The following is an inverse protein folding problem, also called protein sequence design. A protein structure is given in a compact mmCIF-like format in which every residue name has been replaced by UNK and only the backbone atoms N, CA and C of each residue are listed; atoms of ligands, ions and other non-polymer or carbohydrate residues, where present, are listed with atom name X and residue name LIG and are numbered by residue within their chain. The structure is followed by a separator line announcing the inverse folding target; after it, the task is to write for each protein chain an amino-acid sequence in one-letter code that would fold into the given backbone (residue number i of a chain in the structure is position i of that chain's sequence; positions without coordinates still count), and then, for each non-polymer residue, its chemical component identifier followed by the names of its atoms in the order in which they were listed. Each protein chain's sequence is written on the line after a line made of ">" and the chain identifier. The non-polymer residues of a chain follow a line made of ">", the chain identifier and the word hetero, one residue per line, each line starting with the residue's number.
data_IF_882870680357
#
_entry.id   IF_882870680357
#
_cell.length_a   1.000
_cell.length_b   1.000
_cell.length_c   1.000
_cell.angle_alpha   90.00
_cell.angle_beta   90.00
_cell.angle_gamma   90.00
#
_symmetry.space_group_name_H-M   'P 1'
#
loop_
_entity.id
_entity.type
_entity.pdbx_description
1 polymer ?
#
# COMPACT_ATOMS: atom_id res chain seq x y z
N UNK A 1 1.09 -10.90 -7.47
CA UNK A 1 2.61 -10.68 -6.59
C UNK A 1 1.64 -11.32 -5.14
N UNK A 2 3.30 -12.02 -5.47
CA UNK A 2 2.40 -12.94 -3.53
C UNK A 2 3.42 -12.44 -2.40
N UNK A 3 2.94 -12.72 -1.35
CA UNK A 3 3.55 -12.46 -0.16
C UNK A 3 4.63 -13.33 0.32
N UNK A 4 6.10 -13.20 0.20
CA UNK A 4 6.84 -14.26 0.74
C UNK A 4 7.09 -14.41 2.04
N UNK A 5 6.92 -15.01 2.88
CA UNK A 5 7.48 -14.92 4.01
C UNK A 5 8.61 -16.42 4.19
N UNK A 6 10.24 -15.58 4.15
CA UNK A 6 11.45 -16.62 4.01
C UNK A 6 12.35 -16.28 5.19
N UNK A 7 12.22 -15.17 5.89
CA UNK A 7 13.06 -14.66 7.20
C UNK A 7 13.35 -15.89 8.31
N UNK A 8 11.96 -16.62 8.30
CA UNK A 8 11.88 -16.88 9.62
C UNK A 8 10.42 -18.15 9.17
N UNK A 9 10.79 -19.41 10.20
CA UNK A 9 9.68 -20.68 10.41
C UNK A 9 8.86 -20.24 11.60
N UNK A 10 7.68 -20.97 11.11
CA UNK A 10 6.83 -20.99 12.32
C UNK A 10 7.55 -21.39 13.88
N UNK A 11 6.90 -20.44 15.14
CA UNK A 11 6.98 -20.56 16.68
C UNK A 11 6.02 -21.52 17.10
N UNK A 12 6.85 -21.99 17.99
CA UNK A 12 5.61 -22.59 18.94
C UNK A 12 4.38 -22.19 19.42
N UNK A 13 3.41 -22.98 19.19
CA UNK A 13 2.11 -23.28 19.72
C UNK A 13 1.74 -23.10 21.33
N UNK A 14 1.50 -22.32 22.29
CA UNK A 14 1.35 -22.67 23.57
C UNK A 14 0.73 -23.94 24.05
N UNK A 15 1.53 -24.89 24.21
CA UNK A 15 0.84 -26.08 24.94
C UNK A 15 1.29 -27.23 23.73
N UNK A 16 1.70 -26.55 22.58
CA UNK A 16 2.00 -27.79 21.90
C UNK A 16 3.69 -27.33 21.03
N UNK A 17 4.03 -28.51 21.45
CA UNK A 17 5.81 -28.52 21.00
C UNK A 17 6.15 -29.10 19.16
N UNK A 18 4.89 -29.90 18.90
CA UNK A 18 4.72 -30.17 17.28
C UNK A 18 3.19 -29.41 16.93
N UNK A 19 3.22 -28.92 15.91
CA UNK A 19 1.58 -28.80 15.35
C UNK A 19 1.57 -28.60 13.41
N UNK A 20 1.04 -28.83 12.93
CA UNK A 20 0.23 -28.90 11.82
C UNK A 20 0.60 -28.03 11.27
N UNK A 21 0.48 -27.72 10.06
CA UNK A 21 0.63 -26.30 8.99
C UNK A 21 -0.68 -26.89 8.16
N UNK A 22 -1.32 -25.71 7.55
CA UNK A 22 -2.75 -25.71 6.53
C UNK A 22 -2.59 -26.86 5.50
N UNK A 23 -1.44 -28.02 4.90
CA UNK A 23 -1.11 -28.83 4.53
C UNK A 23 -0.84 -30.06 5.39
N UNK A 24 -1.26 -30.02 6.44
CA UNK A 24 -0.85 -31.22 7.24
C UNK A 24 0.74 -31.81 7.24
N UNK A 25 1.29 -30.40 7.30
CA UNK A 25 2.70 -30.49 7.48
C UNK A 25 3.38 -30.93 8.70
N UNK A 26 4.53 -30.98 9.36
CA UNK A 26 4.92 -31.33 10.33
C UNK A 26 5.83 -30.10 10.89
N UNK A 27 5.55 -30.08 11.90
CA UNK A 27 6.14 -28.14 12.53
C UNK A 27 6.94 -28.40 13.63
N UNK A 28 8.10 -28.74 14.00
CA UNK A 28 8.59 -28.23 15.60
C UNK A 28 9.26 -27.43 15.59
N UNK A 29 8.83 -26.17 16.26
CA UNK A 29 9.74 -25.28 16.27
C UNK A 29 11.00 -25.16 17.69
N UNK A 30 10.58 -26.45 18.44
CA UNK A 30 11.27 -26.49 19.73
C UNK A 30 12.81 -26.94 19.08
N UNK A 31 12.88 -27.58 18.11
CA UNK A 31 14.17 -28.52 17.80
C UNK A 31 14.24 -28.44 16.40
N UNK A 32 14.05 -26.78 15.85
CA UNK A 32 13.44 -26.27 14.41
C UNK A 32 13.79 -27.43 13.26
N UNK A 33 13.14 -28.43 13.64
CA UNK A 33 12.70 -29.63 12.33
C UNK A 33 11.55 -28.87 11.76
N UNK A 34 11.64 -29.04 10.60
CA UNK A 34 10.66 -28.64 9.51
C UNK A 34 10.46 -29.66 8.52
N UNK A 35 10.40 -31.15 8.54
CA UNK A 35 10.77 -31.78 6.89
C UNK A 35 10.12 -31.59 5.99
N UNK A 36 8.95 -30.78 5.90
CA UNK A 36 8.23 -30.93 4.64
C UNK A 36 8.74 -29.27 4.25
N UNK A 37 9.25 -28.33 4.65
CA UNK A 37 10.12 -27.56 4.30
C UNK A 37 11.32 -27.51 4.29
N UNK A 38 11.84 -28.78 4.07
CA UNK A 38 13.07 -29.90 4.14
C UNK A 38 14.20 -28.94 5.64
N UNK A 39 13.95 -28.07 6.38
CA UNK A 39 14.88 -27.50 7.39
C UNK A 39 15.00 -28.02 8.12
N UNK A 40 16.40 -28.09 8.61
CA UNK A 40 17.01 -28.49 10.44
C UNK A 40 17.52 -27.80 10.95
N UNK A 41 17.31 -27.55 12.46
CA UNK A 41 18.49 -27.35 13.20
C UNK A 41 19.56 -26.41 12.46
N UNK A 42 20.37 -26.70 11.76
CA UNK A 42 21.31 -26.57 11.35
C UNK A 42 21.23 -25.18 10.24
N UNK A 43 20.17 -25.06 9.86
CA UNK A 43 19.37 -24.00 9.17
C UNK A 43 18.90 -22.58 9.53
N UNK A 44 18.82 -22.97 10.69
CA UNK A 44 18.70 -21.48 11.78
C UNK A 44 19.48 -20.62 12.07
N UNK A 45 19.84 -19.62 12.41
CA UNK A 45 20.79 -18.66 13.48
C UNK A 45 20.15 -19.38 14.54
N UNK A 46 21.33 -19.11 15.78
CA UNK A 46 21.52 -19.55 16.90
C UNK A 46 20.10 -19.01 17.80
N UNK A 47 19.48 -19.29 18.34
CA UNK A 47 18.37 -18.44 18.93
C UNK A 47 18.89 -17.41 20.58
N UNK A 48 18.29 -16.37 19.68
CA UNK A 48 18.42 -15.04 20.16
C UNK A 48 17.29 -13.92 20.50
N UNK A 49 17.44 -12.97 20.77
CA UNK A 49 16.16 -11.90 20.96
C UNK A 49 17.22 -10.61 21.18
N UNK A 50 16.31 -9.62 20.22
CA UNK A 50 16.57 -8.39 19.49
C UNK A 50 16.62 -7.45 20.67
N UNK A 51 17.64 -7.08 21.65
CA UNK A 51 17.93 -6.38 22.43
C UNK A 51 17.91 -4.97 22.13
N UNK A 52 18.85 -4.43 21.40
CA UNK A 52 19.38 -3.37 20.45
C UNK A 52 18.72 -3.81 18.66
N UNK A 53 17.52 -3.20 18.34
CA UNK A 53 17.53 -2.65 17.34
C UNK A 53 18.41 -1.87 16.13
N UNK A 54 18.89 -1.01 16.54
CA UNK A 54 20.49 -0.59 16.36
C UNK A 54 21.88 -1.53 15.97
N UNK A 55 21.99 -2.59 16.84
CA UNK A 55 23.08 -3.25 16.53
C UNK A 55 22.41 -4.61 14.95
N UNK A 56 22.91 -4.47 14.06
CA UNK A 56 22.63 -4.88 12.65
C UNK A 56 22.69 -6.25 12.78
N UNK A 57 23.73 -6.83 14.13
CA UNK A 57 23.72 -8.62 13.64
C UNK A 57 22.82 -8.83 14.95
N UNK A 58 22.07 -8.41 15.41
CA UNK A 58 21.14 -8.49 16.23
C UNK A 58 19.69 -8.57 15.36
N UNK A 59 19.41 -7.23 14.78
CA UNK A 59 18.74 -7.41 14.35
C UNK A 59 17.97 -8.26 12.87
N UNK A 60 19.23 -8.78 12.43
CA UNK A 60 19.68 -9.43 11.16
C UNK A 60 19.23 -11.13 11.60
N UNK A 61 19.93 -11.52 12.78
CA UNK A 61 20.36 -12.72 13.00
C UNK A 61 19.61 -13.41 14.71
N UNK A 62 18.53 -12.43 15.06
CA UNK A 62 18.06 -12.67 16.50
C UNK A 62 16.89 -13.21 15.98
N UNK A 63 15.73 -13.95 16.49
CA UNK A 63 14.80 -14.10 16.13
C UNK A 63 13.31 -12.77 16.62
N UNK A 64 12.76 -12.48 15.44
CA UNK A 64 11.49 -11.97 15.72
C UNK A 64 10.29 -12.62 16.40
N UNK A 65 10.08 -12.06 17.26
CA UNK A 65 8.92 -12.26 18.26
C UNK A 65 8.53 -14.34 18.25
N UNK A 66 10.27 -14.65 18.27
CA UNK A 66 10.44 -15.81 18.84
C UNK A 66 10.31 -16.82 17.81
N UNK A 67 10.18 -16.65 16.46
CA UNK A 67 10.17 -17.37 15.32
C UNK A 67 11.55 -18.05 15.23
N UNK A 68 11.85 -19.02 14.93
CA UNK A 68 13.26 -19.65 14.13
C UNK A 68 13.45 -18.66 13.12
N UNK A 69 14.60 -18.48 13.01
CA UNK A 69 15.63 -17.39 12.57
C UNK A 69 16.23 -18.29 10.98
N UNK A 70 15.82 -17.77 10.15
CA UNK A 70 16.67 -18.68 8.67
C UNK A 70 17.92 -18.06 7.96
N UNK A 71 18.88 -18.76 8.64
CA UNK A 71 20.67 -18.42 7.93
C UNK A 71 20.33 -18.39 6.66
N UNK A 72 19.98 -17.16 6.36
CA UNK A 72 20.55 -16.56 4.42
C UNK A 72 21.45 -16.65 4.24
N UNK A 73 23.00 -16.76 4.70
CA UNK A 73 24.27 -17.26 4.84
C UNK A 73 24.87 -18.36 4.36
N UNK A 74 24.01 -19.09 4.30
CA UNK A 74 24.10 -20.66 4.13
C UNK A 74 23.75 -21.09 2.66
N UNK A 75 24.08 -21.81 1.79
CA UNK A 75 24.37 -21.70 0.61
C UNK A 75 23.13 -22.53 0.26
N UNK A 76 22.56 -23.91 1.08
CA UNK A 76 21.58 -24.34 1.09
C UNK A 76 19.88 -23.96 1.49
N UNK A 77 19.74 -22.92 2.36
CA UNK A 77 19.16 -21.78 2.58
C UNK A 77 18.51 -21.00 1.05
N UNK A 78 19.16 -20.41 0.63
CA UNK A 78 19.15 -19.67 0.33
C UNK A 78 18.50 -20.40 -1.24
N UNK A 79 19.11 -21.62 -1.70
CA UNK A 79 18.98 -22.46 -2.96
C UNK A 79 17.41 -23.02 -2.87
N UNK A 80 17.17 -23.66 -1.75
CA UNK A 80 15.69 -23.80 -1.44
C UNK A 80 14.32 -22.26 -1.38
N UNK A 81 15.01 -21.62 -1.02
CA UNK A 81 14.29 -20.08 -1.05
C UNK A 81 14.12 -20.46 -2.89
N UNK A 82 15.26 -20.10 -3.36
CA UNK A 82 14.99 -19.45 -5.17
C UNK A 82 13.98 -20.98 -6.10
N UNK A 83 14.35 -21.88 -5.43
CA UNK A 83 13.46 -23.15 -5.85
C UNK A 83 11.99 -22.62 -5.19
N UNK A 84 11.93 -22.44 -4.45
CA UNK A 84 10.51 -22.08 -3.86
C UNK A 84 9.76 -21.13 -5.03
N UNK A 85 10.69 -19.95 -5.47
CA UNK A 85 9.97 -18.82 -5.62
C UNK A 85 10.17 -18.51 -6.53
N UNK A 86 11.09 -19.28 -7.38
CA UNK A 86 10.98 -20.21 -8.89
C UNK A 86 9.56 -20.84 -9.60
N UNK A 87 9.39 -21.84 -8.70
CA UNK A 87 8.18 -22.32 -9.08
C UNK A 87 6.69 -21.17 -9.17
N UNK A 88 6.85 -20.57 -7.96
CA UNK A 88 5.69 -19.29 -8.06
C UNK A 88 5.86 -18.63 -9.24
N UNK A 89 6.84 -18.40 -9.53
CA UNK A 89 7.31 -17.84 -11.17
C UNK A 89 6.93 -18.52 -12.26
N UNK A 90 7.28 -19.94 -11.90
CA UNK A 90 6.85 -21.05 -13.18
C UNK A 90 4.98 -20.91 -13.27
N UNK A 91 4.70 -21.07 -12.05
CA UNK A 91 3.03 -20.41 -12.21
C UNK A 91 2.81 -19.14 -12.83
N UNK A 92 3.44 -18.61 -12.86
CA UNK A 92 2.88 -17.08 -13.79
C UNK A 92 2.70 -16.03 -12.72
N UNK A 93 3.48 -15.60 -11.41
CA UNK A 93 3.17 -15.14 -10.57
C UNK A 93 4.28 -14.03 -11.22
N UNK A 94 3.62 -12.72 -10.89
CA UNK A 94 4.97 -11.09 -11.77
C UNK A 94 5.79 -10.78 -10.86
N UNK A 95 6.29 -11.05 -9.17
CA UNK A 95 7.39 -10.92 -8.42
C UNK A 95 6.55 -10.82 -6.91
N UNK A 96 7.29 -10.41 -6.19
CA UNK A 96 7.11 -10.95 -4.30
C UNK A 96 7.18 -9.28 -3.81
N UNK A 97 6.19 -9.63 -2.27
CA UNK A 97 6.20 -8.62 -1.63
C UNK A 97 7.25 -9.70 -0.33
N UNK A 98 8.17 -9.15 0.03
CA UNK A 98 8.84 -9.69 0.80
C UNK A 98 8.93 -9.46 2.53
N UNK A 99 8.16 -10.16 3.02
CA UNK A 99 7.56 -10.06 4.76
C UNK A 99 9.17 -9.72 5.18
N UNK A 100 9.19 -8.93 6.53
CA UNK A 100 10.73 -9.00 7.01
C UNK A 100 11.79 -8.99 6.77
N UNK A 101 11.37 -8.27 5.75
CA UNK A 101 13.12 -7.67 4.86
C UNK A 101 14.16 -6.91 6.01
N UNK A 102 13.52 -6.22 6.80
CA UNK A 102 14.37 -5.12 7.56
C UNK A 102 15.35 -6.59 8.41
N UNK A 103 14.89 -7.84 8.67
CA UNK A 103 15.49 -8.78 9.42
C UNK A 103 16.57 -9.52 8.87
N UNK A 104 16.57 -9.38 7.38
CA UNK A 104 17.70 -10.29 6.57
C UNK A 104 18.76 -9.13 5.91
N UNK A 105 19.64 -9.69 5.55
CA UNK A 105 20.89 -9.34 5.31
C UNK A 105 20.68 -8.96 3.54
N UNK A 106 20.86 -7.62 3.16
CA UNK A 106 20.73 -7.12 2.13
C UNK A 106 22.16 -7.86 0.50
N UNK A 107 22.71 -8.12 1.45
CA UNK A 107 24.05 -8.87 0.18
C UNK A 107 22.88 -10.67 0.24
N UNK A 108 22.35 -11.10 1.03
CA UNK A 108 21.69 -12.43 1.09
C UNK A 108 20.43 -12.07 0.33
N UNK A 109 19.58 -11.39 0.86
CA UNK A 109 18.70 -11.34 -0.61
C UNK A 109 18.91 -10.95 -1.97
N UNK A 110 20.25 -10.22 -2.02
CA UNK A 110 20.41 -10.27 -3.77
C UNK A 110 21.03 -11.70 -4.14
N UNK A 111 21.60 -12.23 -3.25
CA UNK A 111 21.88 -13.57 -3.88
C UNK A 111 20.79 -14.25 -4.10
N UNK A 112 19.81 -14.33 -3.46
CA UNK A 112 18.49 -14.73 -3.77
C UNK A 112 17.92 -14.27 -5.11
N UNK A 113 17.84 -12.99 -5.41
CA UNK A 113 16.80 -12.38 -6.27
C UNK A 113 18.18 -12.52 -7.72
N UNK A 114 19.08 -12.84 -7.71
CA UNK A 114 20.36 -12.93 -8.86
C UNK A 114 19.82 -13.85 -9.53
N UNK A 115 19.55 -14.70 -8.62
CA UNK A 115 19.06 -16.41 -9.12
C UNK A 115 17.57 -16.47 -9.27
N UNK A 116 16.88 -15.65 -9.54
CA UNK A 116 15.30 -15.86 -10.14
C UNK A 116 15.59 -16.13 -11.24
N UNK A 117 14.50 -16.97 -11.88
CA UNK A 117 14.34 -16.65 -12.90
C UNK A 117 13.51 -15.62 -13.62
N UNK A 118 13.49 -15.48 -14.94
CA UNK A 118 12.43 -14.44 -15.33
C UNK A 118 11.20 -14.75 -15.49
N UNK A 119 10.37 -13.28 -15.95
CA UNK A 119 9.10 -13.79 -16.21
C UNK A 119 8.73 -14.82 -17.19
N UNK A 120 7.58 -15.45 -17.04
CA UNK A 120 7.10 -16.63 -18.23
C UNK A 120 6.84 -15.91 -19.37
N UNK A 121 7.04 -15.88 -20.29
CA UNK A 121 6.46 -15.82 -21.84
C UNK A 121 5.68 -16.66 -22.05
N UNK A 122 4.96 -17.43 -21.66
CA UNK A 122 3.77 -18.68 -21.94
C UNK A 122 2.55 -17.67 -22.23
N UNK A 123 2.00 -18.39 -23.22
CA UNK A 123 0.63 -17.57 -23.97
C UNK A 123 -0.22 -16.88 -22.84
N UNK A 124 -0.72 -15.86 -23.21
CA UNK A 124 -1.56 -15.29 -21.89
C UNK A 124 -0.65 -15.03 -21.06
N UNK A 125 0.38 -14.49 -20.55
CA UNK A 125 0.73 -14.05 -19.39
C UNK A 125 1.60 -13.06 -19.75
N UNK A 126 1.23 -12.65 -21.22
CA UNK A 126 1.48 -10.89 -21.52
C UNK A 126 2.43 -10.16 -20.85
N UNK A 127 4.04 -10.97 -20.16
CA UNK A 127 5.32 -10.35 -20.06
C UNK A 127 6.38 -10.41 -21.18
N UNK A 128 7.01 -9.51 -21.26
CA UNK A 128 8.32 -9.27 -22.46
C UNK A 128 9.16 -10.17 -22.11
N UNK A 129 10.04 -10.81 -23.30
CA UNK A 129 11.42 -11.87 -22.74
C UNK A 129 12.24 -10.85 -22.21
N UNK A 130 12.53 -11.50 -21.13
CA UNK A 130 13.79 -10.48 -20.31
C UNK A 130 13.03 -9.90 -19.06
N UNK A 131 11.68 -9.92 -19.14
CA UNK A 131 11.08 -9.24 -18.06
C UNK A 131 11.54 -10.33 -16.49
N UNK A 132 12.20 -9.15 -15.44
CA UNK A 132 12.65 -10.07 -14.25
C UNK A 132 11.17 -9.70 -12.95
N UNK A 133 11.10 -10.47 -12.25
CA UNK A 133 10.11 -10.04 -11.28
C UNK A 133 10.05 -8.90 -10.42
N UNK A 134 9.51 -8.22 -10.12
CA UNK A 134 8.91 -7.35 -9.17
C UNK A 134 8.88 -7.43 -7.96
N UNK A 135 9.93 -6.97 -7.10
CA UNK A 135 10.25 -7.33 -5.81
C UNK A 135 9.83 -5.93 -4.68
N UNK A 136 9.24 -6.05 -3.92
CA UNK A 136 9.17 -4.71 -3.12
C UNK A 136 9.14 -5.49 -1.10
N UNK A 137 10.24 -4.66 -0.88
CA UNK A 137 11.00 -5.03 0.67
C UNK A 137 9.95 -4.50 1.86
N UNK A 138 9.68 -5.55 2.47
CA UNK A 138 8.89 -4.62 4.22
C UNK A 138 10.09 -4.24 4.97
N UNK A 139 10.55 -2.95 4.94
CA UNK A 139 11.23 -2.62 6.11
C UNK A 139 10.89 -2.03 7.65
N UNK A 140 9.66 -2.42 7.78
CA UNK A 140 8.63 -2.28 8.72
C UNK A 140 9.02 -2.49 10.10
N UNK A 141 9.14 -1.77 11.32
CA UNK A 141 9.61 -2.16 12.90
C UNK A 141 8.33 -1.84 13.23
N UNK A 142 7.69 -2.40 14.00
CA UNK A 142 6.47 -2.22 14.66
C UNK A 142 6.47 -1.93 16.24
N UNK A 143 7.40 -2.27 16.78
CA UNK A 143 7.51 -1.90 17.95
C UNK A 143 7.36 -0.41 18.29
N UNK A 144 6.58 0.01 19.22
CA UNK A 144 6.36 1.61 19.61
C UNK A 144 7.86 2.20 20.12
N UNK A 145 7.84 3.50 19.43
CA UNK A 145 8.74 3.90 19.93
C UNK A 145 10.39 4.01 19.33
N UNK A 146 10.30 3.35 18.72
CA UNK A 146 11.90 2.60 18.40
C UNK A 146 11.73 2.62 17.27
N UNK A 147 12.97 3.06 16.35
CA UNK A 147 13.37 3.13 14.96
C UNK A 147 14.55 2.57 14.73
N UNK A 148 15.02 1.67 14.13
CA UNK A 148 16.30 1.45 13.76
C UNK A 148 16.97 2.10 13.08
N UNK A 149 18.43 2.37 12.86
CA UNK A 149 18.65 3.54 12.30
C UNK A 149 19.35 2.21 10.87
N UNK A 150 18.49 1.97 10.45
CA UNK A 150 19.18 0.94 8.78
C UNK A 150 19.49 2.15 8.08
N UNK A 151 20.27 1.60 7.11
CA UNK A 151 19.93 2.50 5.81
C UNK A 151 19.24 1.65 4.67
N UNK A 152 18.37 2.10 4.24
CA UNK A 152 17.46 1.68 3.42
C UNK A 152 18.33 1.84 1.38
N UNK A 153 18.89 2.40 1.81
CA UNK A 153 19.55 2.38 0.57
C UNK A 153 20.15 0.88 -0.36
N UNK A 154 20.45 0.10 0.60
CA UNK A 154 21.23 -1.00 0.44
C UNK A 154 20.10 -1.94 -0.64
N UNK A 155 18.64 -2.29 0.14
CA UNK A 155 17.59 -2.43 -0.04
C UNK A 155 17.33 -2.05 -1.41
N UNK A 156 17.10 -1.01 -1.45
CA UNK A 156 16.29 0.17 -2.68
C UNK A 156 16.98 -0.31 -4.24
N UNK A 157 18.45 -0.43 -3.47
CA UNK A 157 19.31 -0.78 -4.60
C UNK A 157 18.62 -2.04 -5.91
N UNK A 158 18.12 -3.28 -4.70
CA UNK A 158 17.32 -4.57 -4.91
C UNK A 158 16.18 -4.50 -5.23
N UNK A 159 15.17 -3.62 -4.90
CA UNK A 159 14.21 -3.35 -5.40
C UNK A 159 13.22 -2.39 -4.43
N UNK A 160 12.01 -2.04 -4.91
CA UNK A 160 11.13 -1.37 -4.47
C UNK A 160 10.70 -1.63 -2.62
N UNK A 161 10.47 -0.38 -2.08
CA UNK A 161 10.18 -0.37 -0.51
C UNK A 161 8.79 -0.24 -0.16
N UNK A 162 8.25 -1.16 0.54
CA UNK A 162 6.92 -0.62 1.05
C UNK A 162 7.33 0.29 2.28
N UNK A 163 6.52 1.33 2.46
CA UNK A 163 6.73 2.97 2.86
C UNK A 163 5.77 2.94 3.79
N UNK A 164 5.59 2.77 5.12
CA UNK A 164 4.78 2.81 6.02
C UNK A 164 4.60 4.22 6.55
N UNK A 165 5.53 4.86 6.25
CA UNK A 165 5.68 6.72 6.56
C UNK A 165 4.30 7.54 5.98
N UNK A 166 4.12 6.60 4.81
CA UNK A 166 3.35 7.41 3.91
C UNK A 166 1.84 7.41 4.95
N UNK A 167 1.66 5.55 4.70
CA UNK A 167 0.46 5.83 5.54
C UNK A 167 0.47 6.51 6.88
N UNK A 168 1.32 6.41 7.88
CA UNK A 168 0.98 7.29 9.16
C UNK A 168 1.42 8.80 8.70
N UNK A 169 1.67 9.64 8.13
CA UNK A 169 1.54 10.75 7.33
C UNK A 169 0.56 11.21 7.45
N UNK A 170 -0.51 10.75 6.27
CA UNK A 170 -1.34 10.82 5.72
C UNK A 170 -2.15 10.67 6.89
N UNK A 171 -2.06 9.40 7.27
CA UNK A 171 -2.82 9.70 8.75
C UNK A 171 -3.08 10.46 9.98
N UNK A 172 -1.70 10.79 10.35
CA UNK A 172 -1.45 12.16 11.04
C UNK A 172 -2.42 13.21 10.69
N UNK A 173 -2.49 13.29 9.56
CA UNK A 173 -3.28 14.84 8.77
C UNK A 173 -4.21 14.38 8.96
N UNK A 174 -5.47 13.42 8.37
CA UNK A 174 -6.55 13.07 8.56
C UNK A 174 -7.16 12.90 9.57
N UNK A 175 -6.32 12.45 10.67
CA UNK A 175 -6.84 12.25 12.47
C UNK A 175 -6.23 13.33 12.92
N UNK A 176 -6.29 14.60 12.46
CA UNK A 176 -6.04 16.03 12.81
C UNK A 176 -4.97 16.04 13.45
N UNK A 177 -4.15 15.40 13.08
CA UNK A 177 -2.50 15.96 14.17
C UNK A 177 -1.82 16.44 13.82
N UNK A 178 -1.51 16.94 12.05
CA UNK A 178 -1.05 17.65 11.54
C UNK A 178 -1.70 18.37 10.00
N UNK A 179 -1.55 19.54 9.68
CA UNK A 179 -2.27 20.08 8.43
C UNK A 179 -1.88 19.54 7.38
N UNK A 180 -2.51 19.14 6.54
CA UNK A 180 -2.22 18.87 4.74
C UNK A 180 -1.23 19.56 3.89
N UNK A 181 -1.50 20.69 4.44
CA UNK A 181 -0.26 21.38 3.41
C UNK A 181 1.07 20.97 3.89
N UNK A 182 1.50 19.97 4.96
CA UNK A 182 2.95 19.53 4.85
C UNK A 182 3.28 18.88 3.67
N UNK A 183 2.09 18.22 2.71
CA UNK A 183 2.28 17.08 1.89
C UNK A 183 2.96 18.03 0.61
N UNK A 184 3.09 19.84 0.92
CA UNK A 184 3.56 20.66 -0.72
C UNK A 184 4.81 19.92 -0.86
N UNK A 185 5.64 19.61 -0.08
CA UNK A 185 7.00 18.93 -0.26
C UNK A 185 7.01 17.44 -0.34
N UNK A 186 5.94 16.39 -0.41
CA UNK A 186 6.28 15.23 -0.79
C UNK A 186 7.43 15.27 -1.59
N UNK A 187 8.19 14.18 -0.78
CA UNK A 187 9.24 13.59 -1.36
C UNK A 187 10.38 13.43 -0.59
N UNK A 188 11.93 13.13 -0.80
CA UNK A 188 12.93 13.43 -0.94
C UNK A 188 13.19 14.92 0.43
N UNK A 189 12.76 15.92 0.01
CA UNK A 189 12.54 16.91 0.41
C UNK A 189 12.05 17.42 2.43
N UNK A 190 10.83 16.24 2.43
CA UNK A 190 10.37 15.39 3.96
C UNK A 190 11.48 14.29 4.37
N UNK A 191 12.18 13.48 3.31
CA UNK A 191 13.40 12.71 3.90
C UNK A 191 12.60 11.55 3.88
N UNK A 192 11.65 11.37 2.46
CA UNK A 192 10.75 10.56 2.30
C UNK A 192 12.00 9.46 1.40
N UNK A 193 11.97 8.29 0.52
CA UNK A 193 12.67 7.60 -0.17
C UNK A 193 12.98 8.25 -1.78
N UNK A 194 13.21 8.08 -2.82
CA UNK A 194 13.31 7.96 -3.84
C UNK A 194 11.46 7.64 -4.44
N UNK A 195 11.09 7.96 -5.54
CA UNK A 195 9.75 8.24 -5.70
C UNK A 195 9.29 6.90 -6.26
N UNK A 196 10.37 6.38 -7.29
CA UNK A 196 10.41 5.39 -7.82
C UNK A 196 11.10 4.37 -7.12
N UNK A 197 11.44 3.96 -6.06
CA UNK A 197 11.97 2.86 -5.11
C UNK A 197 10.69 2.72 -3.90
N UNK A 198 9.85 3.86 -3.78
CA UNK A 198 8.79 3.46 -3.06
C UNK A 198 7.06 2.93 -3.32
N UNK A 199 6.93 1.88 -2.77
CA UNK A 199 5.36 1.72 -2.82
C UNK A 199 5.02 1.82 -1.42
N UNK A 200 3.52 2.95 -1.73
CA UNK A 200 2.67 3.47 -0.51
C UNK A 200 1.45 3.28 -1.04
N UNK A 201 0.88 3.28 -0.08
CA UNK A 201 -0.71 2.83 0.91
C UNK A 201 -1.23 3.68 2.09
N UNK A 202 -2.40 3.87 1.86
CA UNK A 202 -3.42 4.79 3.31
C UNK A 202 -2.60 3.85 4.27
N UNK A 203 -2.93 2.48 4.51
CA UNK A 203 -3.15 1.38 5.41
C UNK A 203 -2.28 0.17 4.88
N UNK A 204 -2.01 -0.43 5.93
CA UNK A 204 -1.90 -1.58 5.52
C UNK A 204 -2.43 -3.22 6.71
N UNK A 205 -2.00 -4.01 6.42
CA UNK A 205 -3.08 -5.29 7.54
C UNK A 205 -2.35 -4.98 8.66
N UNK A 206 -0.79 -5.39 8.67
CA UNK A 206 -0.13 -4.81 10.29
C UNK A 206 -0.62 -3.14 10.42
N UNK A 207 -0.06 -2.38 9.88
CA UNK A 207 -0.65 -0.70 10.75
C UNK A 207 -2.56 -0.63 11.12
N UNK A 208 -3.50 -1.56 10.23
CA UNK A 208 -4.57 -1.23 10.95
C UNK A 208 -4.61 -2.04 12.39
N UNK A 209 -4.03 -3.16 12.59
CA UNK A 209 -3.75 -3.66 13.76
C UNK A 209 -2.85 -3.15 14.96
N UNK A 210 -2.08 -1.66 14.60
CA UNK A 210 -1.26 -1.40 15.51
C UNK A 210 -1.54 -0.24 15.96
N UNK A 211 -1.83 -0.07 16.84
CA UNK A 211 -2.33 1.23 17.78
C UNK A 211 -1.17 2.11 17.90
N UNK A 212 -1.35 3.30 18.38
CA UNK A 212 -0.25 3.85 18.94
C UNK A 212 -0.10 3.93 20.31
N UNK A 213 0.87 3.73 21.48
CA UNK A 213 1.27 3.76 22.36
C UNK A 213 0.44 4.58 23.47
N UNK A 214 -0.83 4.92 23.15
CA UNK A 214 -1.20 5.62 24.18
C UNK A 214 -3.05 4.95 23.65
N UNK A 215 -2.98 3.66 22.44
CA UNK A 215 -4.04 3.52 21.77
C UNK A 215 -4.97 4.04 20.98
N UNK A 216 -4.49 4.51 20.15
CA UNK A 216 -5.21 5.62 19.46
C UNK A 216 -4.46 5.11 18.11
N UNK A 217 -5.57 5.68 16.84
CA UNK A 217 -5.38 4.67 15.17
C UNK A 217 -4.18 5.51 14.91
N UNK A 218 -3.15 5.16 14.57
CA UNK A 218 -1.89 5.45 13.61
C UNK A 218 -2.36 5.94 12.41
N UNK A 219 -3.00 5.06 11.65
CA UNK A 219 -3.54 5.41 9.85
C UNK A 219 -5.16 5.57 9.99
N UNK A 220 -5.52 5.62 8.82
CA UNK A 220 -6.98 5.52 8.44
C UNK A 220 -7.70 4.58 7.89
N UNK A 221 -8.88 4.40 7.91
CA UNK A 221 -9.65 3.31 7.68
C UNK A 221 -10.94 3.48 7.95
N UNK A 222 -11.57 2.56 7.14
CA UNK A 222 -13.29 1.89 7.79
C UNK A 222 -13.98 2.75 8.83
N UNK A 223 -12.87 2.67 9.73
CA UNK A 223 -13.51 2.72 11.40
C UNK A 223 -13.57 4.67 11.28
N UNK A 224 -13.05 5.44 10.36
CA UNK A 224 -12.86 7.00 9.51
C UNK A 224 -12.94 6.95 8.03
N UNK A 225 -14.32 6.39 7.66
CA UNK A 225 -14.53 6.52 6.07
C UNK A 225 -14.35 7.80 5.45
N UNK A 226 -14.63 8.86 5.59
CA UNK A 226 -14.73 9.77 5.39
C UNK A 226 -13.13 10.55 5.23
N UNK A 227 -12.20 10.05 6.21
CA UNK A 227 -10.77 10.08 6.35
C UNK A 227 -9.96 9.50 5.20
N UNK A 228 -10.47 8.31 5.40
CA UNK A 228 -9.74 7.42 4.60
C UNK A 228 -10.59 7.70 2.70
N UNK A 229 -11.31 7.61 2.81
CA UNK A 229 -11.92 8.59 0.95
C UNK A 229 -10.88 9.30 0.66
N UNK A 230 -10.70 10.73 1.47
CA UNK A 230 -9.62 11.78 1.13
C UNK A 230 -8.35 10.89 1.33
N UNK A 231 -7.96 10.46 2.10
CA UNK A 231 -6.57 9.71 2.44
C UNK A 231 -6.38 8.72 0.77
N UNK A 232 -7.01 7.88 0.29
CA UNK A 232 -7.16 7.16 -1.32
C UNK A 232 -7.14 7.66 -2.53
N UNK A 233 -7.86 9.03 -2.49
CA UNK A 233 -8.02 10.11 -3.29
C UNK A 233 -6.87 10.25 -3.37
N UNK A 234 -6.13 10.99 -2.90
CA UNK A 234 -5.28 11.75 -2.04
C UNK A 234 -3.70 10.55 -3.01
N UNK A 235 -3.82 9.77 -2.58
CA UNK A 235 -2.69 8.64 -2.57
C UNK A 235 -2.63 8.43 -4.48
N UNK A 236 -3.83 8.37 -4.49
CA UNK A 236 -4.26 8.21 -6.73
C UNK A 236 -3.85 9.12 -7.12
N UNK A 237 -3.97 10.42 -6.72
CA UNK A 237 -3.98 11.81 -7.26
C UNK A 237 -2.58 12.22 -7.30
N UNK A 238 -1.95 11.99 -6.56
CA UNK A 238 -0.52 12.37 -5.86
C UNK A 238 0.59 11.25 -6.96
N UNK A 239 2.03 12.07 -7.66
CA UNK A 239 2.61 10.85 -8.18
C UNK A 239 3.80 10.33 -7.73
N UNK A 240 3.30 10.49 -5.85
CA UNK A 240 4.51 9.83 -5.61
C UNK A 240 4.79 8.46 -5.31
N UNK A 241 5.45 7.54 -5.55
CA UNK A 241 5.14 6.08 -5.61
C UNK A 241 4.98 5.40 -6.27
N UNK A 242 4.45 4.20 -5.91
CA UNK A 242 3.45 3.02 -6.40
C UNK A 242 2.58 2.64 -5.74
N UNK A 243 1.35 3.24 -5.89
CA UNK A 243 -0.12 3.14 -5.56
C UNK A 243 -0.56 2.04 -4.79
N UNK A 244 -1.09 1.76 -3.68
CA UNK A 244 -1.05 -0.23 -2.99
C UNK A 244 -2.63 0.12 -2.53
N UNK A 245 -3.81 -0.15 -3.18
CA UNK A 245 -5.61 -0.34 -2.30
C UNK A 245 -5.46 -1.37 -1.63
N UNK A 246 -5.66 -1.09 -0.05
CA UNK A 246 -5.73 -2.86 0.57
C UNK A 246 -7.22 -2.60 0.57
N UNK A 247 -7.49 -4.12 0.58
CA UNK A 247 -8.72 -4.23 0.49
C UNK A 247 -9.32 -5.73 1.59
N UNK A 248 -10.19 -4.98 2.40
CA UNK A 248 -10.44 -5.49 4.23
C UNK A 248 -11.16 -6.17 4.38
N UNK A 249 -11.32 -6.62 5.16
CA UNK A 249 -12.53 -7.16 5.90
C UNK A 249 -13.28 -6.60 7.73
N UNK A 250 -14.32 -6.98 7.83
CA UNK A 250 -14.20 -6.20 9.58
C UNK A 250 -13.65 -6.74 10.43
N UNK A 251 -13.19 -6.09 11.58
CA UNK A 251 -12.93 -7.27 12.94
C UNK A 251 -12.83 -6.66 13.89
N UNK A 252 -13.71 -7.09 14.78
CA UNK A 252 -14.08 -6.47 16.34
C UNK A 252 -12.42 -6.28 17.09
N UNK A 253 -11.46 -7.16 16.92
CA UNK A 253 -10.49 -7.18 17.94
C UNK A 253 -9.12 -7.70 16.99
N UNK A 254 -7.68 -6.97 16.87
CA UNK A 254 -6.48 -7.08 16.49
C UNK A 254 -6.31 -8.03 15.99
N UNK A 255 -6.87 -9.54 16.92
CA UNK A 255 -6.01 -10.90 16.60
C UNK A 255 -6.89 -11.47 15.29
N UNK A 256 -8.12 -11.11 15.37
CA UNK A 256 -9.34 -11.77 14.35
C UNK A 256 -8.75 -11.75 12.97
N UNK A 257 -8.69 -13.51 12.76
CA UNK A 257 -8.96 -13.59 11.53
C UNK A 257 -9.81 -13.66 10.45
N UNK A 258 -10.09 -13.52 9.00
CA UNK A 258 -10.49 -13.24 8.05
C UNK A 258 -12.27 -13.87 8.47
N UNK A 259 -12.92 -13.71 7.98
CA UNK A 259 -14.61 -14.19 8.01
C UNK A 259 -14.55 -15.53 7.41
N UNK A 260 -15.28 -16.34 8.38
CA UNK A 260 -14.56 -17.97 7.96
C UNK A 260 -16.67 -18.44 8.01
N UNK A 261 -16.38 -19.44 7.44
CA UNK A 261 -17.99 -20.01 7.58
C UNK A 261 -18.31 -21.02 9.01
N UNK A 262 -19.20 -21.60 8.66
CA UNK A 262 -19.52 -22.56 10.14
C UNK A 262 -18.07 -24.34 10.13
N UNK A 263 -18.02 -24.17 8.88
CA UNK A 263 -16.89 -25.22 8.87
C UNK A 263 -15.39 -24.71 9.01
N UNK A 264 -15.04 -23.08 9.15
CA UNK A 264 -13.79 -22.26 9.47
C UNK A 264 -13.34 -22.62 8.26
N UNK A 265 -13.90 -22.63 7.34
CA UNK A 265 -13.16 -22.56 5.82
C UNK A 265 -13.50 -20.64 5.55
N UNK A 266 -12.60 -19.91 4.51
CA UNK A 266 -12.76 -18.21 4.58
C UNK A 266 -13.85 -18.15 3.81
N UNK A 267 -14.80 -17.46 4.33
CA UNK A 267 -16.42 -17.20 3.64
C UNK A 267 -15.65 -16.41 2.55
N UNK A 268 -16.71 -16.55 1.22
CA UNK A 268 -16.77 -15.85 -0.02
C UNK A 268 -17.19 -15.03 0.16
N UNK A 269 -16.53 -13.81 -0.60
CA UNK A 269 -17.18 -12.38 -0.67
C UNK A 269 -18.50 -12.17 -1.74
N UNK A 270 -19.60 -11.92 -1.10
CA UNK A 270 -20.85 -11.63 -1.46
C UNK A 270 -20.81 -10.27 -2.45
N UNK A 271 -21.92 -10.01 -3.37
CA UNK A 271 -22.10 -8.60 -4.06
C UNK A 271 -23.49 -8.53 -3.54
N UNK A 272 -24.18 -7.13 -3.83
CA UNK A 272 -25.65 -6.65 -4.09
C UNK A 272 -25.62 -6.53 -5.99
N UNK A 273 -26.46 -6.30 -5.91
CA UNK A 273 -27.53 -6.18 -7.07
C UNK A 273 -26.58 -5.04 -8.01
N UNK A 274 -26.04 -3.83 -7.38
CA UNK A 274 -25.28 -3.08 -7.32
C UNK A 274 -23.54 -3.07 -7.79
N UNK A 275 -23.42 -4.59 -7.48
CA UNK A 275 -21.85 -5.04 -7.34
C UNK A 275 -20.93 -4.62 -6.89
N UNK A 276 -21.42 -3.93 -5.23
CA UNK A 276 -20.84 -3.86 -4.24
C UNK A 276 -20.56 -5.01 -3.34
N UNK A 277 -19.41 -4.88 -2.28
CA UNK A 277 -19.28 -6.07 -1.59
C UNK A 277 -20.31 -6.04 -0.74
N UNK A 278 -21.04 -6.78 -0.22
CA UNK A 278 -21.70 -7.04 1.17
C UNK A 278 -20.45 -7.53 2.41
N UNK A 279 -21.01 -6.85 3.55
CA UNK A 279 -19.84 -7.10 4.95
C UNK A 279 -19.99 -8.87 5.09
N UNK A 280 -19.64 -9.27 6.04
CA UNK A 280 -17.77 -8.45 6.34
C UNK A 280 -17.10 -8.20 5.57
N UNK A 281 -17.11 -8.35 4.05
CA UNK A 281 -15.91 -7.69 3.19
C UNK A 281 -16.36 -6.53 2.79
N UNK A 282 -15.26 -5.56 3.34
CA UNK A 282 -15.06 -4.24 2.80
C UNK A 282 -15.28 -3.83 1.17
N UNK A 283 -13.84 -4.42 0.68
CA UNK A 283 -13.70 -4.00 -0.85
C UNK A 283 -13.78 -2.41 -1.31
N UNK A 284 -12.44 -2.10 -0.68
CA UNK A 284 -12.30 -0.78 -0.95
C UNK A 284 -11.53 -0.45 -2.25
N UNK A 285 -10.95 -1.35 -2.45
CA UNK A 285 -10.98 -1.25 -4.42
C UNK A 285 -12.11 -1.63 -5.46
N UNK A 286 -13.52 -1.23 -4.82
CA UNK A 286 -14.65 -1.54 -5.54
C UNK A 286 -15.37 -0.24 -4.90
N UNK A 287 -15.10 0.62 -4.59
CA UNK A 287 -15.38 1.90 -3.92
C UNK A 287 -15.74 2.91 -4.91
N UNK A 288 -16.65 3.90 -5.28
CA UNK A 288 -16.72 4.68 -6.59
C UNK A 288 -15.54 5.81 -6.56
N UNK A 289 -15.12 6.17 -5.23
CA UNK A 289 -13.56 6.99 -5.20
C UNK A 289 -12.92 6.28 -5.77
N UNK A 290 -12.42 5.03 -5.30
CA UNK A 290 -11.18 3.88 -5.44
C UNK A 290 -11.44 3.98 -7.30
N UNK A 291 -12.38 3.59 -7.50
CA UNK A 291 -12.75 3.13 -9.06
C UNK A 291 -12.46 4.66 -10.20
N UNK A 292 -12.77 5.51 -9.42
CA UNK A 292 -12.81 7.15 -10.31
C UNK A 292 -11.42 7.33 -9.79
N UNK A 293 -10.87 7.28 -8.85
CA UNK A 293 -9.59 7.99 -8.50
C UNK A 293 -8.33 7.01 -9.42
N UNK A 294 -8.53 6.24 -9.61
CA UNK A 294 -8.17 4.73 -10.71
C UNK A 294 -7.40 5.66 -11.91
N UNK A 295 -9.39 5.91 -12.45
CA UNK A 295 -9.22 6.38 -13.96
C UNK A 295 -7.97 7.73 -13.67
N UNK A 296 -8.40 8.68 -12.75
CA UNK A 296 -7.45 9.97 -12.73
C UNK A 296 -6.32 9.49 -12.42
N UNK A 297 -5.74 8.38 -11.67
CA UNK A 297 -4.30 8.35 -12.26
C UNK A 297 -3.92 7.56 -13.35
N UNK A 298 -4.52 6.79 -14.13
CA UNK A 298 -4.10 6.41 -15.40
C UNK A 298 -3.93 7.50 -16.36
N UNK A 299 -4.85 8.92 -16.02
CA UNK A 299 -5.38 9.63 -17.14
C UNK A 299 -3.76 10.74 -16.78
N UNK A 300 -3.86 10.80 -15.79
CA UNK A 300 -2.22 11.67 -15.16
C UNK A 300 -1.27 10.59 -15.05
N UNK A 301 -0.71 9.46 -15.24
CA UNK A 301 0.36 9.09 -15.53
C UNK A 301 1.31 9.34 -16.03
N UNK A 302 2.43 9.66 -15.60
CA UNK A 302 3.70 10.43 -16.00
C UNK A 302 3.96 11.56 -15.68
N UNK A 303 2.92 12.72 -15.51
CA UNK A 303 3.02 13.72 -15.52
C UNK A 303 3.28 14.40 -14.06
N UNK A 304 4.17 15.69 -14.29
CA UNK A 304 4.18 16.10 -13.06
C UNK A 304 3.10 16.69 -12.20
N UNK A 305 3.25 17.37 -10.87
CA UNK A 305 2.84 18.32 -10.30
C UNK A 305 3.08 19.33 -10.56
N UNK A 306 1.99 20.47 -10.49
CA UNK A 306 2.49 21.79 -10.98
C UNK A 306 1.14 22.79 -10.35
N UNK A 307 1.23 23.94 -9.95
CA UNK A 307 0.26 24.76 -9.49
C UNK A 307 -0.33 24.57 -7.97
N UNK A 308 0.35 24.15 -7.41
CA UNK A 308 0.24 23.71 -5.94
C UNK A 308 0.00 24.90 -4.94
N UNK A 309 -1.41 24.58 -5.02
CA UNK A 309 -2.12 25.71 -3.68
C UNK A 309 -2.59 24.97 -2.52
N UNK A 310 -2.52 25.86 -1.86
CA UNK A 310 -3.40 25.43 0.08
C UNK A 310 -3.55 26.69 0.95
N UNK A 311 -4.35 26.73 1.67
CA UNK A 311 -4.50 27.62 2.89
C UNK A 311 -3.88 27.75 4.34
N UNK A 312 -2.45 26.94 4.00
CA UNK A 312 -1.39 26.73 5.06
C UNK A 312 -2.53 25.75 5.91
N UNK A 313 -3.48 25.02 6.13
CA UNK A 313 -4.06 24.11 6.92
C UNK A 313 -4.38 22.75 6.07
N UNK A 314 -6.23 22.75 5.91
CA UNK A 314 -6.37 21.04 5.55
C UNK A 314 -7.24 21.72 4.07
N UNK A 315 -6.94 22.63 3.54
CA UNK A 315 -7.74 22.66 2.28
C UNK A 315 -6.35 22.93 1.26
N UNK A 316 -6.70 21.78 0.68
CA UNK A 316 -4.86 21.81 -0.69
C UNK A 316 -5.24 21.89 -2.30
N UNK A 317 -4.67 22.15 -3.18
CA UNK A 317 -5.37 21.57 -4.43
C UNK A 317 -3.77 21.55 -5.28
N UNK A 318 -3.95 20.85 -6.86
CA UNK A 318 -2.71 21.28 -7.50
C UNK A 318 -3.09 20.33 -8.69
N UNK A 319 -2.45 20.76 -10.23
CA UNK A 319 -2.60 20.03 -10.88
C UNK A 319 -1.70 18.92 -11.25
N UNK A 320 -2.05 17.91 -12.59
CA UNK A 320 -0.99 17.03 -12.82
C UNK A 320 -0.65 17.21 -14.48
N UNK A 321 0.42 18.11 -14.02
CA UNK A 321 0.34 19.06 -15.47
C UNK A 321 -1.19 19.40 -16.33
N UNK A 322 -1.09 19.08 -17.27
CA UNK A 322 -2.33 19.71 -18.42
C UNK A 322 -3.46 18.59 -18.40
N UNK A 323 -2.98 17.60 -17.31
CA UNK A 323 -4.05 16.13 -18.03
C UNK A 323 -5.27 15.99 -16.55
N UNK A 324 -4.80 17.13 -15.84
CA UNK A 324 -6.22 16.60 -14.52
C UNK A 324 -5.45 17.81 -13.36
N UNK A 325 -6.78 18.16 -12.69
CA UNK A 325 -6.77 18.65 -11.49
C UNK A 325 -7.53 18.60 -10.50
N UNK A 326 -6.89 18.10 -8.92
CA UNK A 326 -7.81 17.85 -7.74
C UNK A 326 -7.43 19.24 -6.67
N UNK A 327 -8.88 19.32 -6.07
CA UNK A 327 -8.77 20.23 -5.01
C UNK A 327 -9.37 19.78 -3.48
N UNK A 328 -9.19 19.32 -2.52
CA UNK A 328 -9.29 19.08 -1.52
C UNK A 328 -9.92 19.45 -0.01
N UNK A 329 -10.74 19.33 0.65
CA UNK A 329 -11.04 19.97 1.71
C UNK A 329 -11.41 19.25 3.02
N UNK A 330 -9.86 18.95 3.93
CA UNK A 330 -10.32 18.17 4.97
C UNK A 330 -10.52 19.14 6.25
N UNK A 331 -10.92 20.20 6.12
CA UNK A 331 -11.62 21.29 7.19
C UNK A 331 -12.83 20.63 7.62
N UNK A 332 -12.84 20.85 9.16
CA UNK A 332 -14.60 20.58 9.43
C UNK A 332 -15.31 21.59 9.30
N UNK A 333 -15.16 22.69 9.56
CA UNK A 333 -16.42 23.73 9.75
C UNK A 333 -15.76 24.77 8.55
N UNK A 334 -14.72 25.33 8.01
CA UNK A 334 -14.24 25.56 6.55
C UNK A 334 -14.49 25.35 5.12
N UNK A 335 -15.78 25.95 4.86
CA UNK A 335 -16.04 25.20 3.08
C UNK A 335 -14.89 26.35 2.41
N UNK A 336 -14.61 25.59 1.29
CA UNK A 336 -13.21 25.79 0.34
C UNK A 336 -14.54 26.58 -0.75
N UNK A 337 -14.05 27.89 -0.87
CA UNK A 337 -14.38 28.84 -1.77
C UNK A 337 -13.50 29.39 -2.39
N UNK A 338 -12.67 29.08 -3.57
CA UNK A 338 -11.58 30.40 -4.18
C UNK A 338 -12.03 29.53 -5.40
N UNK A 339 -11.26 30.77 -6.01
CA UNK A 339 -11.25 30.88 -7.59
C UNK A 339 -9.22 30.10 -7.77
N UNK A 340 -9.33 29.03 -8.25
CA UNK A 340 -8.36 28.22 -8.57
C UNK A 340 -7.61 28.16 -10.11
N UNK A 341 -6.26 28.35 -10.29
CA UNK A 341 -5.62 27.93 -11.45
C UNK A 341 -5.62 26.18 -11.41
N UNK A 342 -6.55 25.89 -12.78
CA UNK A 342 -6.40 24.07 -12.84
C UNK A 342 -5.78 23.88 -13.70
N UNK A 343 -4.89 24.35 -14.52
CA UNK A 343 -3.86 24.16 -15.85
C UNK A 343 -4.62 23.73 -16.36
N UNK A 344 -5.83 23.36 -16.59
CA UNK A 344 -7.05 22.85 -17.96
C UNK A 344 -7.29 24.22 -18.84
N UNK A 345 -7.54 24.11 -19.62
CA UNK A 345 -8.21 24.97 -20.99
C UNK A 345 -9.41 24.66 -20.63
N UNK A 346 -9.94 26.12 -20.91
CA UNK A 346 -11.42 26.65 -21.14
C UNK A 346 -12.04 26.02 -21.53
N UNK A 347 -13.01 25.70 -20.86
CA UNK A 347 -14.49 25.08 -21.23
C UNK A 347 -15.32 24.57 -19.65
N UNK A 348 -16.29 23.39 -20.09
CA UNK A 348 -16.93 23.26 -18.51
C UNK A 348 -16.27 21.55 -18.77
N UNK A 349 -16.12 21.32 -17.18
CA UNK A 349 -15.58 19.98 -17.05
C UNK A 349 -16.83 19.04 -15.87
N UNK A 350 -16.53 18.09 -15.98
CA UNK A 350 -17.94 17.16 -15.01
C UNK A 350 -16.28 16.69 -14.11
N UNK A 351 -16.98 16.95 -13.16
CA UNK A 351 -16.08 16.27 -11.61
C UNK A 351 -16.59 14.57 -11.61
N UNK A 352 -15.41 14.13 -11.98
CA UNK A 352 -15.07 13.03 -11.80
C UNK A 352 -15.43 12.20 -10.37
N UNK A 353 -15.92 12.43 -9.03
CA UNK A 353 -16.21 12.30 -8.18
C UNK A 353 -17.78 11.82 -7.91
N UNK A 354 -18.26 13.54 -8.13
CA UNK A 354 -19.77 13.97 -7.98
C UNK A 354 -20.31 12.89 -9.19
N UNK A 355 -19.98 13.05 -10.35
CA UNK A 355 -20.55 12.52 -11.77
C UNK A 355 -20.85 11.05 -12.02
N UNK A 356 -21.86 10.69 -12.16
CA UNK A 356 -22.09 9.25 -12.47
C UNK A 356 -21.24 8.25 -13.38
N UNK A 357 -21.72 7.24 -13.98
CA UNK A 357 -20.88 6.35 -14.02
C UNK A 357 -19.77 6.67 -15.31
N UNK A 358 -18.77 7.44 -15.18
CA UNK A 358 -17.94 7.48 -16.73
C UNK A 358 -17.24 6.62 -16.62
N UNK A 359 -17.66 5.05 -16.97
CA UNK A 359 -16.98 3.82 -17.33
C UNK A 359 -16.98 3.79 -18.91
N UNK A 360 -15.98 4.06 -19.39
CA UNK A 360 -15.55 4.07 -20.67
C UNK A 360 -15.86 5.75 -21.73
N UNK A 361 -14.35 5.85 -22.13
CA UNK A 361 -13.95 6.82 -22.67
C UNK A 361 -14.27 7.48 -24.24
N UNK A 362 -15.86 7.75 -23.77
CA UNK A 362 -16.84 8.08 -24.89
C UNK A 362 -16.51 9.78 -24.33
N UNK A 363 -16.98 10.27 -25.73
CA UNK A 363 -17.66 11.78 -25.47
C UNK A 363 -18.59 12.35 -24.57
N UNK A 364 -17.70 13.36 -22.95
CA UNK A 364 -18.86 13.23 -22.35
C UNK A 364 -19.76 14.59 -22.65
N UNK A 365 -21.05 14.33 -22.89
CA UNK A 365 -21.64 15.07 -23.53
C UNK A 365 -22.91 15.12 -22.88
N UNK A 366 -23.08 15.06 -20.94
CA UNK A 366 -23.74 15.80 -20.14
C UNK A 366 -23.16 15.08 -18.53
N UNK A 367 -22.75 16.19 -18.03
CA UNK A 367 -22.41 16.28 -16.68
C UNK A 367 -23.68 16.12 -15.56
N UNK A 368 -23.70 14.56 -15.21
CA UNK A 368 -24.87 14.06 -13.87
C UNK A 368 -24.03 14.62 -12.46
N UNK A 369 -23.43 14.95 -12.66
CA UNK A 369 -22.60 15.14 -11.50
C UNK A 369 -22.34 16.92 -11.40
N UNK A 370 -21.44 17.29 -10.51
CA UNK A 370 -20.99 18.87 -10.08
C UNK A 370 -20.55 18.99 -11.42
N UNK A 371 -20.97 20.49 -12.06
CA UNK A 371 -20.00 20.88 -13.52
C UNK A 371 -18.96 22.06 -12.91
N UNK A 372 -17.42 22.28 -13.69
CA UNK A 372 -16.91 23.05 -13.41
C UNK A 372 -16.61 23.80 -14.59
N UNK A 373 -16.22 25.01 -14.43
CA UNK A 373 -16.08 25.92 -15.53
C UNK A 373 -14.58 26.50 -15.20
N UNK A 374 -13.85 26.59 -16.37
CA UNK A 374 -12.73 26.67 -16.67
C UNK A 374 -12.84 27.85 -17.45
N UNK A 375 -12.24 28.80 -16.78
CA UNK A 375 -11.63 30.47 -18.38
C UNK A 375 -10.88 30.54 -18.65
N UNK A 376 -10.73 31.85 -19.68
CA UNK A 376 -9.82 31.70 -20.95
C UNK A 376 -8.57 31.81 -19.53
N UNK A 377 -7.97 32.25 -18.62
CA UNK A 377 -7.09 32.39 -17.80
C UNK A 377 -6.45 30.88 -17.19
N UNK A 378 -7.21 29.85 -17.32
CA UNK A 378 -7.09 28.16 -16.77
C UNK A 378 -7.84 28.17 -15.19
N UNK A 379 -8.41 28.91 -14.82
CA UNK A 379 -8.74 29.52 -13.29
C UNK A 379 -10.25 28.78 -13.14
N UNK A 380 -10.72 28.35 -12.15
CA UNK A 380 -12.33 27.82 -11.56
C UNK A 380 -12.38 28.19 -10.27
N UNK A 381 -13.72 28.68 -10.46
CA UNK A 381 -14.54 28.85 -8.83
C UNK A 381 -14.52 27.44 -8.48
N UNK A 382 -13.59 27.27 -7.47
CA UNK A 382 -13.94 25.93 -6.96
C UNK A 382 -14.78 25.90 -4.97
N UNK A 383 -15.79 25.17 -5.07
CA UNK A 383 -16.61 25.32 -3.91
C UNK A 383 -16.98 23.79 -3.16
N UNK A 384 -16.40 23.42 -2.45
CA UNK A 384 -16.05 21.92 -1.89
C UNK A 384 -16.44 22.27 -0.21
N UNK A 385 -17.88 21.75 -0.05
CA UNK A 385 -18.66 21.89 1.04
C UNK A 385 -17.63 21.18 2.37
N UNK A 386 -17.65 20.98 3.62
CA UNK A 386 -17.11 20.73 4.34
C UNK A 386 -18.07 19.20 4.58
N UNK A 387 -19.40 18.98 4.79
CA UNK A 387 -20.04 17.88 5.03
C UNK A 387 -20.14 17.07 3.95
N UNK A 388 -19.42 17.34 3.39
CA UNK A 388 -19.65 16.44 1.97
C UNK A 388 -18.64 15.08 2.31
N UNK A 389 -19.36 13.61 2.30
CA UNK A 389 -18.49 12.56 2.22
C UNK A 389 -17.52 12.19 1.53
N UNK A 390 -16.95 13.18 0.37
CA UNK A 390 -16.26 13.17 -0.40
C UNK A 390 -15.77 14.41 -0.92
N UNK A 391 -15.46 15.47 0.15
CA UNK A 391 -14.92 16.52 0.12
C UNK A 391 -13.81 16.73 -0.76
N UNK A 392 -13.77 16.49 -2.03
CA UNK A 392 -12.80 17.13 -2.91
C UNK A 392 -13.33 16.92 -3.94
N UNK A 393 -12.72 17.39 -5.06
CA UNK A 393 -13.01 17.28 -6.87
C UNK A 393 -11.72 17.11 -7.55
N UNK A 394 -12.43 16.15 -8.42
CA UNK A 394 -11.17 15.76 -9.39
C UNK A 394 -11.62 16.04 -10.85
N UNK A 395 -11.19 16.97 -12.31
CA UNK A 395 -11.03 17.00 -13.25
C UNK A 395 -9.97 16.56 -13.56
N UNK A 396 -10.65 15.95 -15.07
CA UNK A 396 -9.55 14.94 -16.31
C UNK A 396 -9.84 16.28 -17.40
N UNK A 397 -8.36 16.39 -18.28
CA UNK A 397 -8.73 16.96 -19.22
C UNK A 397 -9.95 16.14 -20.53
N UNK A 398 -9.91 15.15 -20.23
CA UNK A 398 -10.88 13.74 -21.33
C UNK A 398 -12.40 13.95 -20.54
N UNK A 399 -12.34 15.15 -19.43
CA UNK A 399 -13.74 14.78 -19.08
C UNK A 399 -14.38 16.82 -19.13
N UNK A 400 -13.70 17.17 -20.23
CA UNK A 400 -14.10 18.22 -20.89
C UNK A 400 -15.47 17.82 -21.51
N UNK A 401 -16.66 18.53 -21.73
CA UNK A 401 -17.44 18.50 -22.23
C UNK A 401 -17.27 19.13 -23.57
N UNK A 402 -18.14 18.12 -24.65
CA UNK A 402 -18.01 18.66 -26.01
C UNK A 402 -19.09 19.55 -26.59
#
# INVERSE_FOLDING_TARGET
>A
YVEVVFNHMARASAGEPVTRGTAGSIVNPATRDYPDAPYIAADFNDPCTIVNANDPHELRNCWKEDRPDLNHGLARVRQRIVDALNRLLALGVAGFFVDSALYMWPHDLRAIYDRLQNLSTADGSGFAPGARPFVCYDLSYHQPGVKPNVSWKAYAELGVLAHDRFAIDIGEVLLRRKPFHYFVHLGTRLGYIPRERALVYVNSPALLRQPDADGDLLVVSMRNARAYRIALAFLLAHRYGLARVSSSYEFTNLTEGPPVDAQGQIAPVRYNAEGACQRPWICEHRWPTVVKMLQFRRASNGTGIASWVDNGQNQIGFCRDRSGFVAFNAEISLTLKAKLYTCLEAGTYCDLISNGALLGGGTVTECTGTKVVVDADGQADIFIKTQLEEPFVALLATSKLS
#
